data_IF_963300308288
#
_entry.id   IF_963300308288
#
_cell.length_a   1.000
_cell.length_b   1.000
_cell.length_c   1.000
_cell.angle_alpha   90.00
_cell.angle_beta   90.00
_cell.angle_gamma   90.00
#
_symmetry.space_group_name_H-M   'P 1'
#
loop_
_entity.id
_entity.type
_entity.pdbx_description
1 polymer ?
#
# COMPACT_ATOMS: atom_id res chain seq x y z
N UNK A 1 -7.67 7.03 22.07
CA UNK A 1 -6.28 8.69 21.85
C UNK A 1 -5.06 8.39 22.49
N UNK A 2 -4.15 8.77 22.14
CA UNK A 2 -2.59 8.53 22.57
C UNK A 2 -2.02 9.95 23.47
N UNK A 3 -1.33 9.61 24.21
CA UNK A 3 -0.63 10.98 24.48
C UNK A 3 1.25 9.74 24.92
N UNK A 4 1.96 9.64 24.10
CA UNK A 4 2.99 9.42 24.06
C UNK A 4 3.64 9.70 24.77
N UNK A 5 4.26 10.61 25.49
CA UNK A 5 4.86 11.58 26.44
C UNK A 5 4.51 10.89 27.75
N UNK A 6 2.92 10.25 28.24
CA UNK A 6 2.59 10.59 29.45
C UNK A 6 2.28 8.81 29.41
N UNK A 7 2.19 8.31 29.10
CA UNK A 7 1.92 6.82 28.14
C UNK A 7 0.25 7.04 28.51
N UNK A 8 -0.55 7.71 28.16
CA UNK A 8 -1.78 7.76 28.28
C UNK A 8 -2.40 6.98 27.08
N UNK A 9 -3.29 5.68 27.12
CA UNK A 9 -3.94 5.35 26.35
C UNK A 9 -2.98 3.80 25.35
N UNK A 10 -1.90 3.90 26.05
CA UNK A 10 -0.87 3.00 25.18
C UNK A 10 -1.53 1.22 25.66
N UNK A 11 -2.22 1.22 26.67
CA UNK A 11 -2.76 -0.03 27.02
C UNK A 11 -4.01 -0.38 26.41
N UNK A 12 -4.46 0.72 25.89
CA UNK A 12 -5.87 0.29 25.12
C UNK A 12 -5.50 0.47 23.72
N UNK A 13 -3.94 0.69 23.55
CA UNK A 13 -3.65 0.94 21.60
C UNK A 13 -3.32 -0.84 21.90
N UNK A 14 -2.91 -1.33 22.61
CA UNK A 14 -2.19 -2.23 22.53
C UNK A 14 -3.20 -3.50 22.44
N UNK A 15 -4.32 -3.22 22.93
CA UNK A 15 -5.10 -4.35 23.16
C UNK A 15 -5.79 -4.06 21.86
N UNK A 16 -6.36 -3.01 21.09
CA UNK A 16 -6.68 -3.22 20.10
C UNK A 16 -6.06 -3.48 19.16
N UNK A 17 -4.90 -3.75 19.32
CA UNK A 17 -3.85 -4.34 18.34
C UNK A 17 -4.21 -5.86 18.10
N UNK A 18 -4.01 -6.85 19.78
CA UNK A 18 -4.19 -7.92 19.52
C UNK A 18 -5.64 -8.08 18.88
N UNK A 19 -6.82 -7.24 19.59
CA UNK A 19 -8.51 -7.56 18.81
C UNK A 19 -8.43 -7.29 17.61
N UNK A 20 -7.71 -6.62 16.37
CA UNK A 20 -7.77 -6.44 15.11
C UNK A 20 -6.76 -7.76 14.73
N UNK A 21 -6.27 -8.62 15.19
CA UNK A 21 -5.53 -9.46 14.84
C UNK A 21 -6.11 -10.98 15.37
N UNK A 22 -7.06 -10.99 16.06
CA UNK A 22 -7.88 -11.64 16.27
C UNK A 22 -9.01 -11.85 15.57
N UNK A 23 -9.48 -10.40 15.10
CA UNK A 23 -10.46 -10.23 14.37
C UNK A 23 -10.48 -10.91 12.83
N UNK A 24 -9.13 -11.09 12.70
CA UNK A 24 -9.04 -12.10 11.41
C UNK A 24 -9.33 -11.71 10.31
N UNK A 25 -9.95 -10.47 9.88
CA UNK A 25 -9.42 -9.88 8.53
C UNK A 25 -10.26 -8.55 8.28
N UNK A 26 -10.57 -7.50 9.16
CA UNK A 26 -11.15 -6.35 8.42
C UNK A 26 -9.95 -5.32 8.32
N UNK A 27 -9.09 -5.75 7.34
CA UNK A 27 -8.13 -4.39 6.57
C UNK A 27 -9.04 -3.81 6.13
N UNK A 28 -9.37 -2.60 6.92
CA UNK A 28 -9.97 -1.11 5.92
C UNK A 28 -9.54 -0.44 5.16
N UNK A 29 -8.93 -1.24 4.04
CA UNK A 29 -8.35 -0.37 3.48
C UNK A 29 -9.15 0.43 2.51
N UNK A 30 -8.98 1.84 3.19
CA UNK A 30 -9.56 3.06 2.63
C UNK A 30 -8.45 3.65 1.73
N UNK A 31 -9.57 3.74 0.31
CA UNK A 31 -9.09 4.20 -0.33
C UNK A 31 -8.82 5.95 -0.36
N UNK A 32 -7.85 6.57 -0.28
CA UNK A 32 -8.04 8.00 -0.79
C UNK A 32 -7.95 8.35 -2.19
N UNK A 33 -8.74 9.16 -2.24
CA UNK A 33 -8.61 9.46 -3.76
C UNK A 33 -7.80 10.91 -4.33
N UNK A 34 -7.50 10.85 -4.86
CA UNK A 34 -6.57 11.85 -5.35
C UNK A 34 -7.05 12.77 -6.47
N UNK A 35 -8.07 13.04 -6.70
CA UNK A 35 -8.93 13.58 -7.94
C UNK A 35 -9.27 13.34 -9.41
N UNK A 36 -9.48 13.35 -10.03
CA UNK A 36 -9.80 13.11 -11.96
C UNK A 36 -8.74 12.56 -12.12
N UNK A 37 -7.58 13.54 -12.59
CA UNK A 37 -6.64 13.46 -13.42
C UNK A 37 -5.35 12.29 -12.92
N UNK A 38 -5.37 12.56 -11.75
CA UNK A 38 -4.60 11.22 -11.02
C UNK A 38 -5.15 10.60 -11.02
N UNK A 39 -6.62 9.85 -10.20
CA UNK A 39 -7.28 8.47 -10.60
C UNK A 39 -7.28 8.31 -12.34
N UNK A 40 -7.10 8.77 -12.75
CA UNK A 40 -7.10 8.14 -14.24
C UNK A 40 -5.76 7.13 -14.53
N UNK A 41 -4.63 8.25 -13.62
CA UNK A 41 -3.18 7.80 -14.26
C UNK A 41 -2.91 6.65 -13.34
N UNK A 42 -3.33 6.56 -12.10
CA UNK A 42 -3.77 5.14 -11.37
C UNK A 42 -4.17 4.83 -11.96
N UNK A 43 -5.48 4.28 -12.68
CA UNK A 43 -6.68 3.48 -13.01
C UNK A 43 -5.03 3.09 -14.45
N UNK A 44 -4.69 3.41 -15.40
CA UNK A 44 -3.62 2.90 -16.53
C UNK A 44 -2.42 1.98 -15.60
N UNK A 45 -1.88 2.85 -14.80
CA UNK A 45 -0.61 2.20 -14.02
C UNK A 45 -1.37 0.84 -13.34
N UNK A 46 -2.29 0.95 -12.65
CA UNK A 46 -2.88 -0.39 -12.16
C UNK A 46 -3.35 -1.99 -12.95
N UNK A 47 -4.03 -1.53 -14.32
CA UNK A 47 -4.32 -2.47 -15.41
C UNK A 47 -3.27 -2.88 -16.12
N UNK A 48 -1.48 -2.13 -16.10
CA UNK A 48 -0.32 -2.40 -16.80
C UNK A 48 0.14 -3.17 -15.91
N UNK A 49 0.28 -3.38 -14.69
CA UNK A 49 0.82 -3.82 -13.75
C UNK A 49 0.42 -5.26 -13.45
N UNK A 50 -1.22 -5.20 -13.93
CA UNK A 50 -1.86 -6.40 -13.65
C UNK A 50 -2.02 -7.21 -15.10
N UNK A 51 -1.94 -6.54 -16.55
CA UNK A 51 -1.21 -7.01 -17.83
C UNK A 51 0.18 -7.81 -17.45
N UNK A 52 1.08 -7.04 -16.95
CA UNK A 52 2.27 -7.89 -17.12
C UNK A 52 2.62 -8.83 -15.98
N UNK A 53 2.04 -9.42 -14.89
CA UNK A 53 2.01 -10.44 -13.95
C UNK A 53 2.62 -9.89 -13.04
N UNK A 54 2.79 -8.47 -12.65
CA UNK A 54 3.48 -8.41 -11.52
C UNK A 54 2.93 -8.39 -10.49
N UNK A 55 3.38 -9.46 -9.76
CA UNK A 55 2.99 -10.01 -8.38
C UNK A 55 4.15 -9.75 -7.08
N UNK A 56 5.46 -9.62 -7.21
CA UNK A 56 6.37 -9.89 -6.89
C UNK A 56 6.88 -9.04 -5.35
N UNK A 57 5.99 -7.65 -5.83
CA UNK A 57 6.33 -7.56 -4.49
C UNK A 57 5.83 -7.71 -3.15
N UNK A 58 4.44 -8.67 -3.27
CA UNK A 58 3.92 -8.93 -2.37
C UNK A 58 2.77 -7.56 -1.91
N UNK A 59 2.68 -6.41 -2.86
CA UNK A 59 2.09 -4.89 -2.58
C UNK A 59 0.94 -4.90 -3.42
N UNK A 60 -0.25 -3.98 -2.96
CA UNK A 60 -1.56 -3.74 -3.17
C UNK A 60 -1.29 -3.13 -4.44
N UNK A 61 -1.37 -3.24 -5.88
CA UNK A 61 -0.74 -2.92 -7.33
C UNK A 61 -1.55 -0.91 -7.11
N UNK A 62 -2.30 -0.78 -6.17
CA UNK A 62 -2.53 1.21 -6.33
C UNK A 62 -1.27 1.48 -5.81
N UNK A 63 -0.53 0.46 -4.44
CA UNK A 63 0.41 1.41 -3.81
C UNK A 63 1.76 1.76 -4.90
N UNK A 64 2.28 0.42 -5.77
CA UNK A 64 3.12 0.41 -6.62
C UNK A 64 2.75 1.26 -7.96
N UNK A 65 1.31 1.35 -8.60
CA UNK A 65 1.59 2.52 -9.28
C UNK A 65 1.32 3.61 -8.95
N UNK A 66 1.19 4.17 -7.58
CA UNK A 66 1.30 5.84 -6.52
C UNK A 66 2.77 5.99 -7.14
N UNK A 67 3.42 5.07 -6.20
CA UNK A 67 4.90 4.95 -6.45
C UNK A 67 5.87 5.40 -7.46
N UNK A 68 5.43 4.87 -8.45
CA UNK A 68 6.18 4.68 -9.82
C UNK A 68 5.35 6.49 -10.57
N UNK A 69 4.04 6.75 -10.30
CA UNK A 69 4.12 7.91 -10.78
C UNK A 69 4.78 9.22 -9.44
N UNK A 70 4.72 8.86 -8.57
CA UNK A 70 5.95 9.74 -7.71
C UNK A 70 7.45 9.55 -8.67
N UNK A 71 8.13 8.24 -9.14
CA UNK A 71 9.23 8.45 -9.28
C UNK A 71 10.31 7.34 -8.35
N UNK A 72 9.63 6.48 -7.58
CA UNK A 72 10.20 6.33 -6.26
C UNK A 72 11.23 4.77 -7.08
N UNK A 73 12.46 5.17 -6.86
CA UNK A 73 13.86 4.37 -6.98
C UNK A 73 13.57 3.00 -7.11
N UNK A 74 13.51 2.80 -5.63
CA UNK A 74 13.35 1.24 -5.15
C UNK A 74 12.25 0.49 -6.44
N UNK A 75 11.00 0.75 -6.04
CA UNK A 75 10.06 0.21 -7.02
C UNK A 75 10.33 0.58 -8.94
N UNK A 76 11.07 1.51 -9.36
CA UNK A 76 11.75 1.34 -10.54
C UNK A 76 12.89 -0.05 -10.17
N UNK A 77 13.76 -0.13 -9.72
CA UNK A 77 14.67 -0.81 -9.30
C UNK A 77 13.81 -2.32 -9.60
N UNK A 78 12.98 -2.41 -8.66
CA UNK A 78 12.28 -3.71 -8.20
C UNK A 78 11.76 -4.64 -9.66
N UNK A 79 10.76 -3.43 -10.31
CA UNK A 79 9.90 -3.78 -11.34
C UNK A 79 11.56 -3.84 -12.68
N UNK A 80 12.65 -3.32 -12.68
CA UNK A 80 13.40 -3.34 -13.81
C UNK A 80 14.25 -5.32 -13.20
N UNK A 81 14.18 -5.52 -12.17
CA UNK A 81 14.68 -6.88 -12.06
C UNK A 81 13.98 -8.22 -12.14
N UNK A 82 12.52 -7.75 -11.96
CA UNK A 82 11.70 -8.37 -12.54
C UNK A 82 11.72 -8.72 -13.88
N UNK A 83 11.24 -7.75 -15.10
CA UNK A 83 11.33 -7.25 -16.12
C UNK A 83 12.84 -8.20 -17.01
N UNK A 84 14.03 -8.08 -16.20
CA UNK A 84 14.86 -9.20 -16.91
C UNK A 84 15.25 -10.35 -16.62
N UNK A 85 14.32 -10.82 -15.75
CA UNK A 85 14.06 -12.20 -15.26
C UNK A 85 13.20 -13.17 -16.45
N UNK A 86 12.37 -12.34 -17.38
CA UNK A 86 11.32 -12.91 -18.35
C UNK A 86 12.34 -13.12 -19.60
#
# INVERSE_FOLDING_TARGET
PTVGKKGFGIPELLENVISIYESGNNSHNVKVPYGRVLEKSIGFMCRDLLSNGFSTLGMPKRYVGIKLLEGDKEVENAIREHDKGK
#
